data_IF_481550287346
#
_entry.id   IF_481550287346
#
_cell.length_a   1.000
_cell.length_b   1.000
_cell.length_c   1.000
_cell.angle_alpha   90.00
_cell.angle_beta   90.00
_cell.angle_gamma   90.00
#
_symmetry.space_group_name_H-M   'P 1'
#
loop_
_entity.id
_entity.type
_entity.pdbx_description
1 polymer ?
#
# COMPACT_ATOMS: atom_id res chain seq x y z
N UNK A 1 1.01 -13.83 35.04
CA UNK A 1 0.68 -12.31 34.63
C UNK A 1 -0.64 -11.73 33.87
N UNK A 2 -1.01 -10.77 34.43
CA UNK A 2 -2.54 -10.43 34.12
C UNK A 2 -2.69 -9.84 32.60
N UNK A 3 -3.65 -9.45 31.56
CA UNK A 3 -3.55 -8.76 30.95
C UNK A 3 -3.78 -6.95 31.38
N UNK A 4 -3.70 -6.99 32.29
CA UNK A 4 -3.53 -5.65 32.90
C UNK A 4 -2.07 -4.94 33.36
N UNK A 5 -1.53 -5.65 32.90
CA UNK A 5 -0.01 -5.45 33.13
C UNK A 5 0.31 -4.90 32.03
N UNK A 6 -0.19 -5.14 30.41
CA UNK A 6 0.13 -4.58 29.33
C UNK A 6 0.19 -3.14 29.07
N UNK A 7 0.61 -2.18 28.15
CA UNK A 7 0.47 -1.17 28.04
C UNK A 7 -1.37 -0.50 27.53
N UNK A 8 -1.82 0.34 28.08
CA UNK A 8 -3.09 0.47 28.28
C UNK A 8 -4.02 0.75 27.15
N UNK A 9 -3.40 1.03 26.23
CA UNK A 9 -4.00 1.04 24.76
C UNK A 9 -4.26 -0.32 23.99
N UNK A 10 -3.74 -1.45 24.46
CA UNK A 10 -3.89 -2.82 24.16
C UNK A 10 -4.95 -3.77 25.45
N UNK A 11 -5.27 -3.04 26.42
CA UNK A 11 -5.95 -3.90 27.36
C UNK A 11 -7.47 -4.38 26.92
N UNK A 12 -7.83 -3.67 25.81
CA UNK A 12 -9.57 -3.75 25.14
C UNK A 12 -8.97 -5.12 24.15
N UNK A 13 -9.80 -5.74 24.15
CA UNK A 13 -9.61 -6.73 22.62
C UNK A 13 -9.41 -6.12 21.40
N UNK A 14 -8.80 -5.84 20.64
CA UNK A 14 -8.58 -5.54 19.35
C UNK A 14 -9.34 -6.37 18.05
N UNK A 15 -10.27 -6.27 17.72
CA UNK A 15 -10.85 -6.97 17.28
C UNK A 15 -10.17 -7.07 15.55
N UNK A 16 -9.68 -7.93 14.99
CA UNK A 16 -8.88 -8.02 13.87
C UNK A 16 -9.64 -9.63 12.93
N UNK A 17 -10.64 -9.07 12.18
CA UNK A 17 -11.55 -9.87 11.66
C UNK A 17 -10.42 -10.71 10.81
N UNK A 18 -9.76 -10.59 10.26
CA UNK A 18 -8.71 -10.61 9.28
C UNK A 18 -7.87 -11.30 9.85
N UNK A 19 -7.62 -11.41 11.03
CA UNK A 19 -6.76 -12.71 11.70
C UNK A 19 -8.11 -13.65 12.04
N UNK A 20 -8.95 -13.19 12.53
CA UNK A 20 -10.31 -14.04 12.53
C UNK A 20 -10.56 -15.22 11.52
N UNK A 21 -11.02 -14.42 10.68
CA UNK A 21 -10.93 -15.33 8.75
C UNK A 21 -9.12 -16.17 9.16
N UNK A 22 -8.21 -15.93 8.94
CA UNK A 22 -7.34 -16.76 8.73
C UNK A 22 -7.11 -17.64 9.64
N UNK A 23 -7.52 -17.61 10.70
CA UNK A 23 -7.60 -18.34 11.64
C UNK A 23 -8.71 -19.93 11.55
N UNK A 24 -10.14 -19.58 11.05
CA UNK A 24 -10.91 -19.96 10.72
C UNK A 24 -11.13 -20.31 9.23
N UNK A 25 -9.95 -19.93 8.46
CA UNK A 25 -9.55 -20.59 7.16
C UNK A 25 -8.78 -21.98 7.41
N UNK A 26 -7.55 -21.69 8.29
CA UNK A 26 -6.94 -23.23 8.53
C UNK A 26 -7.40 -24.48 9.21
N UNK A 27 -8.75 -24.01 9.76
CA UNK A 27 -9.68 -25.17 10.45
C UNK A 27 -10.61 -25.86 9.69
N UNK A 28 -10.60 -24.84 8.62
CA UNK A 28 -11.99 -25.46 7.42
C UNK A 28 -10.85 -26.16 6.32
N UNK A 29 -11.29 -27.38 6.48
CA UNK A 29 -10.65 -28.78 5.56
C UNK A 29 -11.15 -28.37 3.97
N UNK A 30 -10.41 -28.93 3.36
CA UNK A 30 -10.29 -28.26 1.55
C UNK A 30 -11.26 -26.69 1.38
N UNK A 31 -11.11 -26.01 2.11
CA UNK A 31 -11.56 -24.51 1.80
C UNK A 31 -10.44 -23.56 0.22
N UNK A 32 -11.35 -23.34 -0.24
CA UNK A 32 -10.57 -22.55 -1.19
C UNK A 32 -10.61 -20.99 -0.77
N UNK A 33 -9.27 -20.97 -0.44
CA UNK A 33 -9.26 -19.50 0.60
C UNK A 33 -8.64 -18.24 -0.63
N UNK A 34 -9.78 -17.01 -0.58
CA UNK A 34 -9.50 -16.22 -1.49
C UNK A 34 -9.15 -14.83 -0.26
N UNK A 35 -9.48 -14.98 0.92
CA UNK A 35 -9.31 -13.91 1.75
C UNK A 35 -7.98 -13.17 1.73
N UNK A 36 -6.66 -13.69 1.44
CA UNK A 36 -5.13 -13.13 1.64
C UNK A 36 -4.71 -12.82 -0.34
N UNK A 37 -4.55 -11.01 0.09
CA UNK A 37 -4.15 -10.36 -0.83
C UNK A 37 -2.57 -10.85 -0.91
N UNK A 38 -2.31 -12.30 -1.09
CA UNK A 38 -0.87 -13.35 -1.07
C UNK A 38 -1.08 -13.17 -2.80
N UNK A 39 -0.24 -12.97 -3.81
CA UNK A 39 0.21 -13.78 -4.83
C UNK A 39 0.53 -15.17 -5.07
N UNK A 40 -0.73 -16.09 -5.69
CA UNK A 40 -0.26 -17.59 -5.68
C UNK A 40 0.92 -17.75 -6.41
N UNK A 41 1.59 -16.84 -7.44
CA UNK A 41 2.38 -17.04 -8.21
C UNK A 41 3.82 -16.74 -7.02
N UNK A 42 4.42 -17.49 -7.69
CA UNK A 42 6.32 -17.43 -7.37
C UNK A 42 7.14 -16.36 -8.20
N UNK A 43 8.07 -15.43 -7.08
CA UNK A 43 8.63 -14.85 -7.53
C UNK A 43 9.78 -15.47 -8.45
N UNK A 44 10.08 -14.32 -9.33
CA UNK A 44 10.78 -15.03 -11.11
C UNK A 44 11.78 -15.78 -10.44
N UNK A 45 12.72 -16.52 -11.37
CA UNK A 45 13.59 -17.36 -10.68
C UNK A 45 14.85 -16.90 -11.22
N UNK A 46 14.86 -15.96 -12.21
CA UNK A 46 15.87 -14.80 -11.90
C UNK A 46 16.21 -14.09 -11.54
N UNK A 47 15.44 -13.32 -10.37
CA UNK A 47 15.50 -12.72 -9.14
C UNK A 47 15.91 -13.30 -8.14
N UNK A 48 15.41 -14.46 -8.09
CA UNK A 48 16.15 -15.36 -6.78
C UNK A 48 17.83 -16.04 -7.14
N UNK A 49 17.55 -16.48 -8.33
CA UNK A 49 19.00 -16.63 -8.79
C UNK A 49 20.11 -15.76 -8.64
N UNK A 50 19.92 -14.05 -8.91
CA UNK A 50 20.48 -12.99 -8.65
C UNK A 50 20.87 -12.61 -7.43
N UNK A 51 20.07 -12.84 -6.12
CA UNK A 51 19.76 -12.59 -4.98
C UNK A 51 20.89 -13.45 -4.43
N UNK A 52 20.35 -14.95 -4.48
CA UNK A 52 21.25 -16.12 -4.41
C UNK A 52 23.45 -15.38 -4.52
N UNK A 53 23.06 -14.89 -6.35
CA UNK A 53 24.90 -15.19 -6.28
C UNK A 53 25.02 -13.42 -5.55
N UNK A 54 24.24 -12.46 -4.96
CA UNK A 54 24.79 -11.35 -4.64
C UNK A 54 25.44 -11.96 -3.37
N UNK A 55 24.74 -12.37 -2.22
CA UNK A 55 24.25 -13.39 -1.19
C UNK A 55 26.26 -14.36 -1.34
N UNK A 56 26.09 -14.77 -2.48
CA UNK A 56 27.81 -15.87 -2.46
C UNK A 56 28.99 -14.36 -2.46
N UNK A 57 28.58 -13.78 -3.22
CA UNK A 57 29.64 -12.79 -3.81
C UNK A 57 29.86 -11.66 -2.69
N UNK A 58 29.16 -11.66 -0.94
CA UNK A 58 29.33 -11.30 -0.12
C UNK A 58 28.56 -9.75 0.41
N UNK A 59 27.04 -9.86 -0.15
CA UNK A 59 26.59 -8.89 -0.42
C UNK A 59 25.19 -9.26 1.14
N UNK A 60 25.87 -9.46 2.10
CA UNK A 60 25.51 -10.02 3.67
C UNK A 60 25.75 -8.99 4.46
N UNK A 61 26.20 -8.08 4.77
CA UNK A 61 26.32 -7.18 5.50
C UNK A 61 24.90 -6.04 5.60
N UNK A 62 24.78 -5.43 6.34
CA UNK A 62 24.23 -3.87 6.83
C UNK A 62 24.63 -3.33 5.83
N UNK A 63 23.54 -2.82 5.00
CA UNK A 63 23.37 -1.23 4.35
C UNK A 63 23.30 0.17 5.41
N UNK A 64 23.80 0.86 4.82
CA UNK A 64 22.77 2.06 5.46
C UNK A 64 21.46 1.80 5.82
N UNK A 65 21.62 3.05 7.19
CA UNK A 65 19.57 2.69 7.38
C UNK A 65 18.50 2.95 6.27
N UNK A 66 18.95 4.09 5.47
CA UNK A 66 18.07 4.44 4.40
C UNK A 66 17.95 3.56 3.24
N UNK A 67 19.12 2.82 3.10
CA UNK A 67 19.15 1.95 1.86
C UNK A 67 20.41 1.72 1.76
N UNK A 68 20.94 0.48 0.44
CA UNK A 68 21.98 0.87 -0.43
C UNK A 68 22.02 2.08 -1.73
N UNK A 69 23.12 3.03 -1.72
CA UNK A 69 23.26 3.53 -2.94
C UNK A 69 22.67 3.30 -4.25
N UNK A 70 22.92 1.93 -4.82
CA UNK A 70 22.72 1.36 -5.65
C UNK A 70 21.03 0.80 -5.33
N UNK A 71 20.38 0.59 -4.48
CA UNK A 71 18.87 0.30 -4.18
C UNK A 71 18.24 1.68 -4.61
N UNK A 72 18.22 2.62 -4.18
CA UNK A 72 18.33 4.25 -3.83
C UNK A 72 18.19 4.65 -5.55
N UNK A 73 19.44 4.26 -6.38
CA UNK A 73 19.49 4.89 -7.46
C UNK A 73 18.25 3.69 -8.45
N UNK A 74 18.37 2.60 -8.11
CA UNK A 74 17.59 1.78 -9.10
C UNK A 74 16.40 2.11 -8.65
N UNK A 75 15.74 2.79 -7.80
CA UNK A 75 14.05 3.35 -7.43
C UNK A 75 14.19 4.61 -8.22
N UNK A 76 14.87 5.45 -8.00
CA UNK A 76 15.16 6.96 -9.49
C UNK A 76 15.02 6.10 -10.13
N UNK A 77 16.02 5.68 -10.94
CA UNK A 77 15.96 5.28 -12.11
C UNK A 77 14.62 5.01 -13.18
N UNK A 78 13.59 4.03 -12.17
CA UNK A 78 12.29 3.80 -12.06
C UNK A 78 11.40 4.71 -12.22
N UNK A 79 11.16 5.81 -11.83
CA UNK A 79 10.52 7.06 -11.89
C UNK A 79 10.82 7.88 -12.45
N UNK A 80 11.80 8.09 -12.93
CA UNK A 80 12.66 8.50 -14.05
C UNK A 80 12.44 8.09 -15.36
N UNK A 81 12.22 6.67 -15.27
CA UNK A 81 11.92 6.30 -16.71
C UNK A 81 10.61 5.92 -17.14
N UNK A 82 9.64 5.41 -16.27
CA UNK A 82 8.29 5.28 -16.60
C UNK A 82 6.83 6.40 -16.20
N UNK A 83 7.71 7.48 -15.40
CA UNK A 83 6.46 8.81 -14.57
C UNK A 83 7.37 9.72 -15.38
N UNK A 84 8.46 10.02 -15.74
CA UNK A 84 9.37 10.95 -15.88
C UNK A 84 9.55 12.09 -14.27
N UNK A 85 9.53 11.40 -13.22
CA UNK A 85 9.58 12.43 -12.26
C UNK A 85 11.02 12.22 -11.89
N UNK A 86 11.62 12.92 -11.17
CA UNK A 86 13.01 13.25 -10.92
C UNK A 86 13.20 13.00 -9.53
N UNK A 87 13.57 12.40 -8.21
CA UNK A 87 14.35 12.04 -7.02
C UNK A 87 15.72 12.95 -6.62
N UNK A 88 15.99 13.15 -5.79
CA UNK A 88 17.21 13.40 -4.93
C UNK A 88 17.17 12.05 -4.67
N UNK A 89 18.64 11.20 -4.04
CA UNK A 89 19.22 10.40 -3.13
C UNK A 89 18.87 10.44 -1.88
N UNK A 90 18.32 11.40 -1.51
CA UNK A 90 17.98 11.96 0.31
C UNK A 90 16.73 12.04 0.10
N UNK A 91 15.64 12.38 -0.75
CA UNK A 91 14.52 11.60 -0.59
C UNK A 91 14.00 10.52 -1.01
N UNK A 92 14.94 9.54 -1.45
CA UNK A 92 14.39 7.61 -0.93
C UNK A 92 14.95 7.09 -0.37
N UNK A 93 14.27 5.78 0.34
CA UNK A 93 14.33 4.91 1.10
C UNK A 93 14.36 3.12 0.93
N UNK A 94 15.10 2.84 1.16
CA UNK A 94 14.50 1.10 1.77
C UNK A 94 13.53 0.88 2.77
N UNK A 95 12.86 0.59 2.54
CA UNK A 95 11.63 -0.25 4.14
C UNK A 95 11.16 -1.69 3.97
N UNK A 96 11.34 -2.16 4.47
CA UNK A 96 10.61 -3.39 5.06
C UNK A 96 9.25 -3.80 4.32
N UNK A 97 8.90 -3.14 3.14
CA UNK A 97 7.73 -3.35 2.60
C UNK A 97 7.12 -2.04 2.59
N UNK A 98 5.54 -1.51 2.49
CA UNK A 98 5.54 -0.15 2.18
C UNK A 98 4.49 -0.06 3.74
N UNK A 99 4.44 -1.21 4.61
CA UNK A 99 3.48 -0.93 5.92
C UNK A 99 4.97 -0.38 6.78
N UNK A 100 6.15 -0.45 6.59
CA UNK A 100 6.93 0.18 7.54
C UNK A 100 7.03 1.57 7.01
N UNK A 101 7.35 1.68 5.50
CA UNK A 101 7.80 3.43 5.29
C UNK A 101 6.09 4.13 5.85
N UNK A 102 5.13 3.41 5.61
CA UNK A 102 4.19 4.15 6.57
C UNK A 102 4.24 4.62 8.20
N UNK A 103 4.16 3.02 8.15
CA UNK A 103 4.81 3.45 10.24
C UNK A 103 5.76 4.86 9.94
N UNK A 104 7.08 4.79 9.70
CA UNK A 104 7.70 5.66 9.63
C UNK A 104 7.41 7.18 9.45
N UNK A 105 7.05 7.27 7.98
CA UNK A 105 6.30 8.56 8.23
C UNK A 105 4.94 9.12 8.88
N UNK A 106 4.04 8.05 9.23
CA UNK A 106 2.92 8.61 10.45
C UNK A 106 4.32 8.60 11.51
N UNK A 107 5.02 8.27 12.04
CA UNK A 107 5.53 8.66 13.12
C UNK A 107 6.47 10.15 13.25
N UNK A 108 6.91 10.16 12.25
CA UNK A 108 7.67 11.40 11.33
C UNK A 108 6.69 12.64 12.08
N UNK A 109 5.22 12.78 11.28
CA UNK A 109 4.48 13.34 10.93
C UNK A 109 3.48 13.78 12.11
N UNK A 110 3.28 13.10 13.12
CA UNK A 110 1.89 12.91 13.49
C UNK A 110 2.56 13.46 15.50
N UNK A 111 1.90 13.98 16.01
CA UNK A 111 1.65 14.58 17.31
C UNK A 111 0.16 13.66 17.83
N UNK A 112 0.36 13.69 19.29
CA UNK A 112 -0.77 12.92 20.05
C UNK A 112 -2.23 14.49 19.75
N UNK A 113 -3.04 13.30 19.11
CA UNK A 113 -4.86 13.93 18.73
C UNK A 113 -4.27 14.91 17.18
N UNK A 114 -3.29 14.72 16.35
CA UNK A 114 -3.35 15.15 14.96
C UNK A 114 -4.47 14.36 14.34
N UNK A 115 -5.25 14.84 13.28
CA UNK A 115 -5.99 13.65 12.57
C UNK A 115 -5.48 13.11 10.64
N UNK A 116 -5.97 12.12 11.08
CA UNK A 116 -5.41 11.48 9.41
C UNK A 116 -6.88 11.00 8.68
N UNK A 117 -6.82 11.35 7.87
CA UNK A 117 -8.11 11.23 6.92
C UNK A 117 -8.09 10.21 6.15
N UNK A 118 -8.45 8.83 6.09
CA UNK A 118 -8.67 7.88 5.70
C UNK A 118 -10.14 7.46 4.86
N UNK A 119 -9.87 7.10 3.09
CA UNK A 119 -11.25 6.75 2.95
C UNK A 119 -11.85 5.30 2.86
N UNK A 120 -13.01 5.25 3.14
CA UNK A 120 -13.49 3.89 2.76
C UNK A 120 -14.24 3.49 2.19
N UNK A 121 -14.18 2.08 1.27
CA UNK A 121 -12.93 0.80 2.31
C UNK A 121 -11.57 1.45 2.07
N UNK A 122 -11.03 0.73 3.18
CA UNK A 122 -9.45 0.88 3.53
C UNK A 122 -8.74 -0.59 3.68
N UNK A 123 -7.76 -0.58 3.54
CA UNK A 123 -6.80 -1.50 3.95
C UNK A 123 -6.03 -1.38 5.65
N UNK A 124 -6.95 -2.26 6.36
CA UNK A 124 -6.89 -2.34 8.12
C UNK A 124 -6.15 -1.94 8.47
N UNK A 125 -5.07 -2.14 7.94
CA UNK A 125 -3.38 -1.89 8.96
C UNK A 125 -3.62 -0.04 9.31
N UNK A 126 -3.97 0.60 8.04
CA UNK A 126 -3.82 1.68 8.20
C UNK A 126 -4.49 2.86 9.44
N UNK A 127 -5.65 2.17 9.65
CA UNK A 127 -6.28 2.57 11.21
C UNK A 127 -5.19 2.32 12.08
N UNK A 128 -4.79 1.27 12.36
CA UNK A 128 -4.10 0.85 13.28
C UNK A 128 -2.65 1.57 13.56
N UNK A 129 -1.90 1.31 12.24
CA UNK A 129 -1.01 2.55 12.34
C UNK A 129 -0.58 3.99 12.73
N UNK A 130 -2.00 4.84 11.91
CA UNK A 130 -2.49 5.70 13.16
C UNK A 130 -2.87 6.02 14.36
N UNK A 131 -3.56 5.30 15.28
CA UNK A 131 -3.31 4.85 16.25
C UNK A 131 -2.10 4.94 17.01
N UNK A 132 -1.15 3.88 16.33
CA UNK A 132 0.42 3.67 16.71
C UNK A 132 0.86 5.27 16.85
N UNK A 133 0.84 5.78 16.13
CA UNK A 133 1.45 7.13 16.43
C UNK A 133 0.43 7.74 17.27
N UNK A 134 0.11 7.40 17.96
CA UNK A 134 -0.75 8.46 18.84
C UNK A 134 -1.95 9.35 18.24
N UNK A 135 -2.10 9.12 16.31
CA UNK A 135 -3.12 10.10 15.84
C UNK A 135 -4.72 10.07 15.55
N UNK A 136 -5.44 10.36 15.31
CA UNK A 136 -6.25 10.23 15.19
C UNK A 136 -7.04 9.97 14.00
N UNK A 137 -7.67 8.51 13.18
CA UNK A 137 -8.12 8.66 11.92
C UNK A 137 -9.59 8.77 11.59
N UNK A 138 -10.01 9.62 10.79
CA UNK A 138 -10.97 10.38 10.27
C UNK A 138 -11.39 9.91 9.29
N UNK A 139 -12.82 9.27 8.98
CA UNK A 139 -13.12 8.30 7.47
C UNK A 139 -13.58 9.24 6.73
N UNK A 140 -13.43 8.92 5.71
CA UNK A 140 -14.32 9.44 4.39
C UNK A 140 -14.63 8.75 3.90
N UNK A 141 -16.29 8.09 3.16
CA UNK A 141 -16.93 7.04 2.61
C UNK A 141 -17.08 7.61 1.31
N UNK A 142 -16.71 6.16 1.06
CA UNK A 142 -16.97 6.46 -0.55
C UNK A 142 -17.81 5.35 -1.04
N UNK A 143 -18.62 5.76 -1.98
CA UNK A 143 -19.65 4.65 -2.55
C UNK A 143 -19.67 3.45 -3.61
N UNK A 144 -20.40 2.65 -3.67
CA UNK A 144 -20.25 2.21 -5.28
C UNK A 144 -20.81 2.60 -6.08
N UNK A 145 -21.79 3.57 -6.16
CA UNK A 145 -22.48 4.59 -6.96
C UNK A 145 -21.70 5.43 -7.74
N UNK A 146 -20.75 5.86 -7.38
CA UNK A 146 -20.12 7.08 -7.34
C UNK A 146 -18.71 6.29 -7.94
N UNK A 147 -18.14 4.82 -7.87
CA UNK A 147 -17.09 3.86 -8.74
C UNK A 147 -15.97 4.40 -7.41
N UNK A 148 -16.35 4.70 -6.27
CA UNK A 148 -16.05 4.58 -4.96
C UNK A 148 -14.72 5.59 -5.63
N UNK A 149 -14.83 6.41 -5.71
CA UNK A 149 -14.28 7.72 -6.26
C UNK A 149 -14.20 9.03 -5.23
N UNK A 150 -13.32 9.66 -4.80
CA UNK A 150 -13.43 10.51 -2.88
C UNK A 150 -14.44 11.93 -3.83
N UNK A 151 -15.43 12.11 -3.18
CA UNK A 151 -16.16 13.26 -3.01
C UNK A 151 -15.04 14.36 -2.12
N UNK A 152 -14.56 14.70 -3.45
CA UNK A 152 -13.84 16.11 -2.79
C UNK A 152 -14.33 17.47 -1.76
N UNK A 153 -15.56 17.14 -2.06
CA UNK A 153 -16.24 18.51 -1.04
C UNK A 153 -16.88 17.83 0.00
N UNK A 154 -17.28 16.34 0.23
CA UNK A 154 -17.15 15.92 1.49
C UNK A 154 -15.76 15.86 2.23
N UNK A 155 -14.62 15.52 1.32
CA UNK A 155 -13.07 15.73 1.77
C UNK A 155 -13.02 17.02 2.63
N UNK A 156 -13.47 17.91 1.57
CA UNK A 156 -12.93 19.31 2.29
C UNK A 156 -14.21 19.36 3.86
N UNK A 157 -14.97 18.80 4.09
CA UNK A 157 -15.87 18.77 5.09
C UNK A 157 -15.35 18.80 6.55
N UNK A 158 -14.33 17.34 6.36
CA UNK A 158 -13.62 16.89 7.04
C UNK A 158 -11.98 17.09 7.76
N UNK A 159 -12.27 18.23 6.67
CA UNK A 159 -10.82 18.67 7.27
C UNK A 159 -10.86 19.85 8.29
N UNK A 160 -10.20 19.58 9.28
CA UNK A 160 -10.20 20.53 10.60
C UNK A 160 -8.74 20.89 10.93
N UNK A 161 -8.89 21.98 12.10
CA UNK A 161 -6.97 22.70 12.42
C UNK A 161 -6.27 21.50 12.75
N UNK A 162 -6.77 19.90 13.25
CA UNK A 162 -5.88 19.24 13.31
C UNK A 162 -5.49 17.97 12.10
N UNK A 163 -6.26 18.34 11.07
CA UNK A 163 -5.89 17.40 9.90
C UNK A 163 -4.46 17.79 9.44
N UNK A 164 -3.97 16.52 9.23
CA UNK A 164 -2.17 16.83 9.33
C UNK A 164 -1.86 15.97 7.75
N UNK A 165 -2.74 14.94 7.49
CA UNK A 165 -2.15 14.20 6.26
C UNK A 165 -3.78 13.32 6.10
N UNK A 166 -3.64 12.52 4.82
CA UNK A 166 -4.62 12.07 4.00
C UNK A 166 -3.82 10.80 3.21
N UNK A 167 -4.85 9.51 3.58
CA UNK A 167 -3.92 8.28 3.54
C UNK A 167 -5.06 8.20 1.70
N UNK A 168 -4.04 8.02 0.77
CA UNK A 168 -4.56 8.20 -0.36
C UNK A 168 -3.92 6.65 -0.70
N UNK A 169 -5.14 5.92 -1.52
CA UNK A 169 -4.29 4.19 -2.07
C UNK A 169 -4.76 4.02 -3.36
N UNK A 170 -4.29 4.12 -4.37
CA UNK A 170 -4.96 4.03 -6.00
C UNK A 170 -3.67 3.43 -6.59
N UNK A 171 -3.91 1.86 -7.63
CA UNK A 171 -4.97 0.95 -7.61
C UNK A 171 -5.71 0.87 -5.80
N UNK A 172 -6.98 0.44 -5.68
CA UNK A 172 -7.54 0.77 -4.36
C UNK A 172 -7.75 -0.60 -3.52
N UNK A 173 -6.92 -1.11 -2.43
CA UNK A 173 -7.76 -2.24 -2.05
C UNK A 173 -9.07 -1.97 -0.58
N UNK A 174 -9.92 -2.48 -0.72
CA UNK A 174 -10.15 -3.75 -1.13
C UNK A 174 -11.36 -3.41 -2.75
N UNK A 175 -11.32 -2.34 -3.41
CA UNK A 175 -12.30 -2.19 -4.55
C UNK A 175 -12.20 -1.87 -5.61
N UNK A 176 -10.68 -2.06 -5.97
CA UNK A 176 -10.34 -2.15 -7.31
C UNK A 176 -10.42 -0.88 -8.52
N UNK A 177 -11.04 0.32 -7.45
CA UNK A 177 -11.07 1.68 -8.20
C UNK A 177 -10.02 2.39 -8.46
N UNK A 178 -10.16 2.66 -9.58
CA UNK A 178 -8.68 3.87 -9.77
C UNK A 178 -9.71 5.05 -9.78
N UNK A 179 -8.70 5.83 -9.15
CA UNK A 179 -8.67 7.17 -9.22
C UNK A 179 -8.50 7.68 -10.29
N UNK A 180 -9.58 8.93 -11.02
CA UNK A 180 -9.12 9.49 -12.18
C UNK A 180 -7.90 10.73 -11.81
N UNK A 181 -7.18 11.49 -12.84
CA UNK A 181 -6.57 12.34 -13.04
C UNK A 181 -7.24 13.64 -12.26
N UNK A 182 -8.50 14.16 -12.33
CA UNK A 182 -8.88 14.88 -12.00
C UNK A 182 -9.28 14.87 -10.74
N UNK A 183 -9.83 13.76 -10.17
CA UNK A 183 -9.75 13.42 -8.96
C UNK A 183 -8.71 13.94 -7.73
N UNK A 184 -7.44 13.36 -8.64
CA UNK A 184 -6.10 13.80 -7.83
C UNK A 184 -5.64 15.07 -7.84
N UNK A 185 -5.80 16.07 -9.43
CA UNK A 185 -5.62 17.30 -9.08
C UNK A 185 -6.45 18.24 -8.24
N UNK A 186 -7.56 17.35 -7.95
CA UNK A 186 -8.16 18.11 -7.01
C UNK A 186 -7.95 17.45 -5.26
N UNK A 187 -7.57 17.02 -5.10
CA UNK A 187 -7.16 16.02 -4.11
C UNK A 187 -5.55 16.85 -3.73
N UNK A 188 -4.77 17.00 -4.65
CA UNK A 188 -3.61 17.82 -4.53
C UNK A 188 -3.86 19.29 -4.31
N UNK A 189 -5.23 19.99 -4.64
CA UNK A 189 -5.29 21.40 -4.48
C UNK A 189 -5.66 21.42 -3.14
N UNK A 190 -6.21 20.88 -2.55
CA UNK A 190 -7.09 20.57 -1.20
C UNK A 190 -5.58 20.60 -0.24
N UNK A 191 -4.91 19.44 -0.59
CA UNK A 191 -3.73 19.31 0.22
C UNK A 191 -2.84 20.52 0.71
N UNK A 192 -2.46 21.04 -0.90
CA UNK A 192 -1.65 22.50 -1.06
C UNK A 192 -2.57 23.51 0.01
N UNK A 193 -3.91 23.79 -0.73
CA UNK A 193 -4.33 24.90 0.12
C UNK A 193 -4.35 24.92 1.74
N UNK A 194 -4.37 23.43 2.41
CA UNK A 194 -4.84 23.40 4.11
C UNK A 194 -3.04 23.02 4.03
N UNK A 195 -2.07 22.54 3.74
CA UNK A 195 -0.71 22.24 4.18
C UNK A 195 -0.63 20.91 4.68
N UNK A 196 -1.45 19.76 3.96
CA UNK A 196 -1.76 18.42 4.30
C UNK A 196 -0.25 17.67 3.86
N UNK A 197 0.21 16.51 4.20
CA UNK A 197 0.67 15.42 3.78
C UNK A 197 -0.17 14.84 3.43
N UNK A 198 0.26 14.11 1.63
CA UNK A 198 -0.63 13.00 1.41
C UNK A 198 0.13 11.58 1.29
N UNK A 199 -0.42 10.78 1.92
CA UNK A 199 0.28 9.58 2.35
C UNK A 199 0.03 8.57 1.02
N UNK A 200 0.63 8.47 0.22
CA UNK A 200 0.13 7.70 -1.58
C UNK A 200 0.84 6.51 -1.49
N UNK A 201 -0.15 5.52 -0.90
CA UNK A 201 0.05 3.80 -0.80
C UNK A 201 0.03 3.78 -2.63
N UNK A 202 1.00 3.41 -3.16
CA UNK A 202 0.94 3.08 -4.61
C UNK A 202 1.51 1.71 -4.83
N UNK A 203 1.43 0.66 -3.90
CA UNK A 203 1.72 -0.73 -4.24
C UNK A 203 0.87 -1.47 -5.11
N UNK A 204 -0.35 -1.12 -5.99
CA UNK A 204 -0.76 -1.61 -6.62
C UNK A 204 -0.73 -0.84 -8.54
N UNK A 205 0.20 -0.18 -8.27
CA UNK A 205 0.71 1.04 -9.80
C UNK A 205 0.40 0.23 -10.76
N UNK A 206 1.25 -0.64 -10.68
CA UNK A 206 1.41 -1.88 -12.17
C UNK A 206 0.01 -2.45 -12.58
N UNK A 207 -0.98 -2.71 -11.76
CA UNK A 207 -2.21 -3.44 -12.01
C UNK A 207 -3.58 -2.23 -12.34
N UNK A 208 -3.44 -1.58 -13.24
CA UNK A 208 -3.51 -0.30 -13.49
C UNK A 208 -4.39 -1.15 -15.10
N UNK A 209 -5.64 -1.69 -15.44
CA UNK A 209 -5.77 -2.19 -16.88
C UNK A 209 -6.28 -1.77 -17.42
N UNK A 210 -6.66 -0.09 -16.96
CA UNK A 210 -7.43 0.83 -18.22
C UNK A 210 -7.13 1.83 -18.59
N UNK A 211 -6.02 2.43 -17.47
CA UNK A 211 -5.58 3.38 -17.62
C UNK A 211 -4.21 3.29 -17.53
N UNK A 212 -3.80 4.40 -17.66
CA UNK A 212 -1.86 4.69 -17.77
C UNK A 212 -2.38 5.38 -16.17
N UNK A 213 -1.12 4.33 -14.89
CA UNK A 213 -0.68 4.94 -13.55
C UNK A 213 -0.24 6.53 -13.50
N UNK A 214 -1.07 7.09 -12.75
CA UNK A 214 0.26 8.44 -12.57
C UNK A 214 0.47 8.53 -11.27
N UNK A 215 1.68 8.70 -10.85
CA UNK A 215 1.94 9.11 -8.77
C UNK A 215 1.00 10.19 -8.96
N UNK A 216 0.95 9.99 -7.28
CA UNK A 216 0.63 11.34 -6.97
C UNK A 216 1.31 12.34 -6.54
N UNK A 217 2.84 12.54 -6.45
CA UNK A 217 3.45 13.29 -6.68
C UNK A 217 3.81 13.75 -7.80
N UNK A 218 3.17 13.64 -9.03
CA UNK A 218 2.90 14.33 -10.11
C UNK A 218 2.24 15.44 -9.82
N UNK A 219 1.43 15.31 -9.04
CA UNK A 219 0.63 17.03 -8.48
C UNK A 219 0.50 17.42 -7.58
N UNK A 220 1.42 17.04 -6.45
CA UNK A 220 1.47 17.33 -5.53
C UNK A 220 2.86 17.31 -4.93
N UNK A 221 4.31 17.17 -5.48
CA UNK A 221 5.32 16.36 -5.07
C UNK A 221 5.74 17.41 -3.91
N UNK A 222 5.62 18.44 -3.41
CA UNK A 222 6.10 18.69 -1.71
C UNK A 222 5.02 18.12 -0.89
N UNK A 223 4.26 17.95 -1.31
CA UNK A 223 2.97 17.11 -0.07
C UNK A 223 3.03 15.72 -0.14
N UNK A 224 3.71 15.12 -1.05
CA UNK A 224 3.47 13.70 -1.38
C UNK A 224 4.38 13.06 -0.59
N UNK A 225 4.16 11.75 0.34
CA UNK A 225 4.95 10.76 0.40
C UNK A 225 4.26 9.26 0.06
N UNK A 226 5.03 8.76 -0.84
CA UNK A 226 4.91 7.57 -1.75
C UNK A 226 5.68 6.77 -1.15
N UNK A 227 4.47 5.24 -1.39
CA UNK A 227 5.35 4.02 -0.59
C UNK A 227 5.11 3.06 -1.68
N UNK A 228 5.73 2.65 -2.27
CA UNK A 228 5.89 1.37 -3.62
C UNK A 228 6.39 0.25 -2.72
N UNK A 229 6.28 -1.01 -2.90
CA UNK A 229 6.29 -2.33 -2.83
C UNK A 229 7.01 -3.22 -3.91
N UNK A 230 7.50 -4.21 -3.70
CA UNK A 230 7.66 -5.38 -4.55
C UNK A 230 7.09 -6.24 -3.97
N UNK A 231 5.98 -6.59 -3.47
CA UNK A 231 5.12 -7.38 -2.64
C UNK A 231 4.40 -8.08 -3.53
N UNK A 232 3.68 -7.25 -4.52
CA UNK A 232 2.44 -7.51 -5.45
C UNK A 232 2.65 -7.77 -6.64
N UNK A 233 4.05 -6.56 -7.44
CA UNK A 233 4.16 -6.49 -8.95
C UNK A 233 4.97 -7.80 -9.42
N UNK A 234 5.74 -8.36 -8.43
CA UNK A 234 6.53 -9.16 -8.34
C UNK A 234 6.99 -10.57 -7.47
N UNK A 235 5.47 -10.38 -7.04
CA UNK A 235 5.29 -11.63 -6.25
C UNK A 235 5.87 -11.93 -4.97
N UNK A 236 6.57 -10.59 -4.42
CA UNK A 236 7.71 -10.87 -3.64
C UNK A 236 6.99 -10.12 -2.29
N UNK A 237 5.59 -11.03 -1.81
CA UNK A 237 5.43 -10.72 -0.22
C UNK A 237 6.49 -11.22 1.05
N UNK A 238 7.12 -12.31 0.99
CA UNK A 238 7.96 -12.68 2.00
C UNK A 238 9.35 -12.25 1.89
N UNK A 239 9.76 -11.09 0.83
CA UNK A 239 10.87 -10.73 0.82
C UNK A 239 10.97 -9.28 1.70
N UNK A 240 9.54 -9.23 1.58
CA UNK A 240 9.51 -8.10 2.51
C UNK A 240 10.69 -6.44 2.35
N UNK A 241 10.29 -6.13 1.37
CA UNK A 241 11.37 -5.26 0.60
C UNK A 241 9.97 -3.85 -0.33
N UNK A 242 10.03 -2.64 -0.08
CA UNK A 242 9.69 -1.69 -0.74
C UNK A 242 10.20 -0.35 -0.43
N UNK A 243 9.85 0.80 -0.48
CA UNK A 243 10.88 2.37 -0.91
C UNK A 243 9.82 3.60 -0.36
N UNK A 244 10.06 3.95 0.37
CA UNK A 244 9.55 5.42 0.66
C UNK A 244 10.05 6.46 -0.41
N UNK A 245 9.98 7.61 -1.08
CA UNK A 245 10.05 7.99 -1.38
C UNK A 245 9.21 9.92 -0.81
N UNK A 246 9.93 10.37 0.03
CA UNK A 246 9.83 12.06 0.90
C UNK A 246 10.28 13.05 0.72
N UNK A 247 9.65 14.09 1.07
CA UNK A 247 10.62 15.33 1.56
C UNK A 247 11.95 14.93 2.22
N UNK A 248 13.11 15.27 2.02
CA UNK A 248 14.47 15.21 2.37
C UNK A 248 14.61 15.19 4.45
N UNK A 249 13.50 16.11 4.53
CA UNK A 249 13.60 16.51 5.92
C UNK A 249 12.91 15.59 6.78
N UNK A 250 11.97 15.09 5.88
CA UNK A 250 10.88 13.60 6.19
C UNK A 250 11.94 12.82 6.84
N UNK A 251 13.12 11.87 5.38
CA UNK A 251 13.67 11.05 5.49
C UNK A 251 14.48 10.97 6.22
N UNK A 252 15.18 12.30 6.41
CA UNK A 252 16.04 12.59 7.64
C UNK A 252 15.82 11.84 9.16
N UNK A 253 14.29 12.35 9.13
CA UNK A 253 14.14 11.76 11.34
C UNK A 253 13.68 10.52 10.73
N UNK A 254 13.19 10.12 9.62
CA UNK A 254 12.47 8.76 9.67
C UNK A 254 14.05 7.71 9.47
N UNK A 255 14.99 8.12 8.89
CA UNK A 255 16.24 7.57 9.35
C UNK A 255 16.61 7.43 10.62
N UNK A 256 16.49 8.29 11.54
CA UNK A 256 16.95 8.18 13.37
C UNK A 256 15.89 7.35 13.74
N UNK A 257 14.61 7.38 13.21
CA UNK A 257 13.70 6.21 13.81
C UNK A 257 14.07 5.17 13.50
N UNK A 258 14.40 4.58 12.23
CA UNK A 258 14.60 3.40 11.79
C UNK A 258 15.74 2.98 11.99
N UNK A 259 16.51 3.57 12.70
CA UNK A 259 17.98 2.80 13.31
C UNK A 259 17.39 2.09 14.58
N UNK A 260 16.57 2.63 15.14
CA UNK A 260 16.45 2.15 16.00
C UNK A 260 14.60 1.32 16.09
N UNK A 261 14.33 0.87 14.82
CA UNK A 261 13.71 -0.04 14.83
C UNK A 261 13.82 -1.01 13.83
N UNK A 262 14.54 -1.24 12.85
CA UNK A 262 15.10 -2.17 11.75
C UNK A 262 16.29 -2.01 11.68
N UNK A 263 17.28 -0.85 11.90
CA UNK A 263 18.16 -0.68 11.62
C UNK A 263 18.12 -0.02 9.74
N UNK A 264 18.18 -1.36 9.28
CA UNK A 264 18.16 -1.33 7.56
C UNK A 264 16.83 -2.14 6.78
N UNK A 265 16.66 -2.19 5.96
CA UNK A 265 15.61 -3.20 5.06
C UNK A 265 16.74 -4.16 4.67
N UNK A 266 16.22 -5.45 4.46
CA UNK A 266 17.50 -6.76 4.32
C UNK A 266 18.28 -6.71 2.89
N UNK A 267 19.33 -6.58 3.42
CA UNK A 267 20.21 -6.71 2.10
C UNK A 267 19.91 -7.39 1.17
N UNK A 268 19.30 -8.58 0.89
CA UNK A 268 19.26 -9.68 0.35
C UNK A 268 18.34 -8.96 -0.96
N UNK A 269 17.05 -8.72 -0.04
CA UNK A 269 16.00 -8.48 -0.59
C UNK A 269 15.90 -6.86 -1.28
N UNK A 270 17.14 -6.38 -1.10
CA UNK A 270 17.51 -5.00 -1.59
C UNK A 270 17.96 -5.16 -2.65
N UNK A 271 19.13 -6.27 -3.06
CA UNK A 271 19.22 -6.76 -4.18
C UNK A 271 18.86 -7.35 -5.49
N UNK A 272 18.19 -8.19 -4.83
CA UNK A 272 16.74 -8.42 -5.79
C UNK A 272 15.89 -7.65 -6.24
N UNK A 273 15.63 -6.71 -5.18
CA UNK A 273 14.42 -5.54 -5.91
C UNK A 273 14.99 -4.55 -6.46
N UNK A 274 16.83 -4.43 -6.66
CA UNK A 274 17.75 -3.88 -7.68
C UNK A 274 17.30 -4.27 -9.20
N UNK A 275 17.62 -5.48 -9.18
CA UNK A 275 17.12 -6.60 -10.12
C UNK A 275 15.73 -6.85 -11.19
N UNK A 276 15.22 -6.28 -9.96
CA UNK A 276 13.69 -6.51 -10.34
C UNK A 276 12.89 -5.16 -10.79
N UNK A 277 13.72 -4.40 -10.62
CA UNK A 277 13.13 -2.82 -11.37
C UNK A 277 13.94 -2.42 -12.23
N UNK A 278 15.40 -3.20 -12.85
CA UNK A 278 15.95 -3.18 -14.30
C UNK A 278 15.56 -3.87 -15.06
N UNK A 279 14.46 -4.64 -14.81
CA UNK A 279 13.65 -5.70 -15.88
C UNK A 279 12.20 -5.43 -15.15
N UNK A 280 11.95 -4.52 -15.00
CA UNK A 280 10.28 -4.23 -14.42
C UNK A 280 9.19 -4.68 -15.55
N UNK A 281 9.31 -4.60 -16.95
CA UNK A 281 8.10 -4.73 -17.85
C UNK A 281 8.38 -6.09 -18.17
N UNK A 282 9.42 -7.12 -17.98
CA UNK A 282 9.67 -8.23 -17.97
C UNK A 282 8.94 -9.22 -17.20
N UNK A 283 9.15 -8.90 -15.87
CA UNK A 283 8.28 -9.79 -14.94
C UNK A 283 7.49 -9.16 -14.16
N UNK A 284 6.94 -7.83 -14.53
CA UNK A 284 5.45 -7.35 -13.98
C UNK A 284 4.48 -7.80 -15.02
N UNK A 285 4.52 -7.38 -16.53
CA UNK A 285 3.71 -7.60 -17.54
C UNK A 285 2.89 -8.80 -17.52
N UNK A 286 3.82 -10.11 -17.51
CA UNK A 286 3.07 -11.53 -17.20
C UNK A 286 2.24 -11.75 -15.97
N UNK A 287 2.44 -11.01 -14.84
CA UNK A 287 1.94 -11.27 -13.53
C UNK A 287 0.46 -9.97 -13.76
N UNK A 288 0.54 -9.45 -14.08
CA UNK A 288 -0.34 -8.33 -14.54
C UNK A 288 -1.82 -9.15 -15.07
N UNK A 289 -1.38 -9.54 -16.45
CA UNK A 289 -2.07 -10.35 -17.15
C UNK A 289 -3.21 -11.09 -17.05
N UNK A 290 -2.40 -12.26 -15.95
CA UNK A 290 -3.12 -13.00 -15.19
C UNK A 290 -3.74 -12.83 -14.34
N UNK A 291 -3.90 -11.41 -13.36
CA UNK A 291 -4.59 -10.66 -12.20
C UNK A 291 -5.67 -10.37 -13.25
N UNK A 292 -5.79 -9.52 -14.15
CA UNK A 292 -6.20 -9.03 -15.14
C UNK A 292 -7.63 -9.75 -15.70
N UNK A 293 -6.77 -11.28 -16.22
CA UNK A 293 -7.68 -12.56 -16.84
C UNK A 293 -8.47 -13.26 -15.41
N UNK A 294 -8.29 -13.30 -14.66
CA UNK A 294 -8.66 -13.38 -13.34
C UNK A 294 -9.60 -12.73 -12.73
N UNK A 295 -9.59 -11.65 -12.75
CA UNK A 295 -10.48 -10.59 -12.25
C UNK A 295 -11.86 -10.38 -13.37
N UNK A 296 -11.46 -10.04 -14.78
CA UNK A 296 -12.78 -10.28 -15.98
C UNK A 296 -13.42 -12.16 -15.58
N UNK A 297 -12.88 -12.82 -15.50
CA UNK A 297 -13.59 -14.07 -15.31
C UNK A 297 -14.55 -14.21 -13.78
N UNK A 298 -13.87 -13.37 -12.67
CA UNK A 298 -14.57 -13.45 -11.77
C UNK A 298 -15.74 -12.10 -11.87
N UNK A 299 -15.85 -11.63 -12.36
CA UNK A 299 -17.12 -10.59 -13.03
C UNK A 299 -17.30 -11.07 -14.25
N UNK A 300 -17.22 -11.78 -14.90
CA UNK A 300 -18.44 -12.64 -15.80
C UNK A 300 -18.94 -13.30 -15.20
N UNK A 301 -18.56 -14.38 -13.83
CA UNK A 301 -19.57 -15.46 -12.95
C UNK A 301 -20.11 -14.67 -11.99
N UNK A 302 -19.85 -13.34 -11.39
CA UNK A 302 -20.63 -12.83 -10.29
C UNK A 302 -22.00 -12.25 -11.37
N UNK A 303 -21.62 -11.63 -12.06
CA UNK A 303 -23.10 -11.18 -13.52
C UNK A 303 -23.61 -12.19 -13.47
N UNK A 304 -23.59 -13.56 -13.30
CA UNK A 304 -24.66 -14.55 -13.23
C UNK A 304 -25.01 -14.75 -12.48
N UNK A 305 -25.21 -14.46 -10.76
CA UNK A 305 -25.24 -14.70 -9.81
C UNK A 305 -26.33 -13.30 -9.23
N UNK A 306 -27.51 -13.88 -9.61
CA UNK A 306 -28.88 -12.58 -9.35
C UNK A 306 -28.83 -11.78 -8.07
N UNK A 307 -27.97 -12.19 -6.70
CA UNK A 307 -27.92 -11.74 -5.61
C UNK A 307 -26.54 -10.87 -5.31
N UNK A 308 -25.62 -10.95 -6.46
CA UNK A 308 -24.21 -10.34 -5.88
C UNK A 308 -23.97 -9.17 -7.56
N UNK A 309 -23.86 -8.32 -7.13
CA UNK A 309 -22.53 -7.43 -7.69
C UNK A 309 -21.32 -7.12 -7.79
N UNK A 310 -20.81 -6.57 -8.86
CA UNK A 310 -19.52 -6.21 -8.88
C UNK A 310 -19.44 -4.90 -9.60
N UNK A 311 -18.95 -4.14 -9.29
CA UNK A 311 -18.66 -2.35 -9.50
C UNK A 311 -17.45 -3.27 -10.50
N UNK A 312 -17.23 -2.16 -11.86
CA UNK A 312 -16.08 -3.20 -12.70
C UNK A 312 -14.81 -2.81 -11.66
N UNK A 313 -13.88 -3.61 -11.63
CA UNK A 313 -12.90 -3.23 -11.54
C UNK A 313 -11.40 -2.93 -12.85
N UNK A 314 -10.98 -1.45 -12.12
CA UNK A 314 -10.13 -1.12 -13.10
C UNK A 314 -8.60 -1.26 -12.47
N UNK A 315 -8.46 -1.63 -11.46
CA UNK A 315 -7.02 -2.40 -11.19
C UNK A 315 -7.30 -2.71 -9.73
N UNK A 316 -5.77 -2.92 -9.03
CA UNK A 316 -5.38 -3.57 -7.67
C UNK A 316 -5.37 -5.66 -8.37
N UNK A 317 -5.58 -6.46 -7.17
CA UNK A 317 -5.81 -7.79 -7.85
C UNK A 317 -6.97 -8.30 -6.67
N UNK A 318 -7.76 -6.82 -6.46
CA UNK A 318 -9.53 -7.83 -5.52
C UNK A 318 -10.68 -6.94 -6.53
N UNK A 319 -11.54 -8.55 -5.76
CA UNK A 319 -12.80 -8.27 -6.23
C UNK A 319 -13.59 -8.10 -5.10
N UNK A 320 -14.08 -6.45 -5.39
CA UNK A 320 -15.03 -6.24 -3.76
C UNK A 320 -16.70 -6.85 -4.31
N UNK A 321 -17.19 -7.96 -3.98
CA UNK A 321 -18.37 -8.37 -4.38
C UNK A 321 -19.27 -7.64 -3.56
N UNK A 322 -20.33 -6.84 -4.00
CA UNK A 322 -21.24 -6.53 -3.33
C UNK A 322 -22.42 -7.69 -2.59
N UNK A 323 -22.87 -7.82 -1.77
CA UNK A 323 -23.41 -9.07 -1.76
C UNK A 323 -24.87 -8.77 -0.60
N UNK A 324 -25.64 -7.47 -0.39
CA UNK A 324 -26.61 -6.50 0.09
C UNK A 324 -27.83 -7.04 -0.39
N UNK A 325 -27.67 -7.58 -1.57
CA UNK A 325 -28.96 -8.36 -2.37
C UNK A 325 -29.37 -9.68 -1.52
N UNK A 326 -28.60 -10.68 -0.85
CA UNK A 326 -28.49 -11.73 0.21
C UNK A 326 -29.40 -11.27 1.32
N UNK A 327 -29.26 -10.25 2.05
CA UNK A 327 -29.92 -9.92 3.11
C UNK A 327 -29.08 -10.23 4.52
N UNK A 328 -27.92 -10.86 3.69
CA UNK A 328 -26.89 -10.79 4.96
C UNK A 328 -26.08 -9.90 4.97
N UNK A 329 -24.94 -10.06 6.25
CA UNK A 329 -23.48 -9.34 6.85
C UNK A 329 -22.55 -10.03 6.20
N UNK A 330 -21.63 -9.36 5.68
CA UNK A 330 -20.24 -9.58 5.83
C UNK A 330 -19.59 -11.22 6.11
N UNK A 331 -20.00 -11.39 7.84
CA UNK A 331 -19.55 -12.39 7.83
C UNK A 331 -19.96 -13.87 8.39
N UNK A 332 -21.51 -13.69 8.27
CA UNK A 332 -22.11 -14.37 7.88
C UNK A 332 -22.52 -15.17 6.84
N UNK A 333 -21.74 -14.55 5.78
CA UNK A 333 -21.77 -14.58 4.46
C UNK A 333 -20.63 -15.77 3.92
N UNK A 334 -19.21 -15.62 4.26
CA UNK A 334 -18.27 -16.05 4.53
C UNK A 334 -18.32 -17.36 5.59
#
# INVERSE_FOLDING_TARGET
MDRKNIATRYQQPTENLLMDIATLAKKTPNLIDLSIGDPDLITDERIIEQAANDAKNGHTKYTASDGSEAFIEAVIQFYQSHYQLSFQPNQVRATVGALHGMYLALQVILNPGDEVIIHEPYFSPYKDQVLLADGVPVFLPTYEEDGFQIDVALLKEKITPKTKAIILYSPNNPTGAVFSEETFREIAQVAIEHNLYILSDEVYEAFCFQETFTPMATFAPKNTITFGSFSKAFAMTGWRIGYMIAPDYINEVAKLINEGVTYSAPTLSQQAGIYALQHFDEFVDPIVEVFQTRLEYVAQRVAKIPFLSLHPVKGSIYAFINIQKTGLTSVPFV
#
